data_IF_602318062115
#
_entry.id   IF_602318062115
#
_cell.length_a   1.000
_cell.length_b   1.000
_cell.length_c   1.000
_cell.angle_alpha   90.00
_cell.angle_beta   90.00
_cell.angle_gamma   90.00
#
_symmetry.space_group_name_H-M   'P 1'
#
loop_
_entity.id
_entity.type
_entity.pdbx_description
1 polymer ?
#
# COMPACT_ATOMS: atom_id res chain seq x y z
N UNK A 1 -7.72 -6.40 19.57
CA UNK A 1 -7.29 -5.76 19.15
C UNK A 1 -8.46 -6.00 17.42
N UNK A 2 -8.29 -4.66 16.90
CA UNK A 2 -9.04 -4.77 16.04
C UNK A 2 -8.61 -4.06 14.44
N UNK A 3 -9.26 -4.38 13.26
CA UNK A 3 -8.54 -4.44 12.15
C UNK A 3 -9.67 -3.59 11.13
N UNK A 4 -8.72 -2.12 11.23
CA UNK A 4 -9.67 -0.83 10.23
C UNK A 4 -9.21 -0.92 9.14
N UNK A 5 -10.09 -1.37 8.03
CA UNK A 5 -9.65 -0.73 7.13
C UNK A 5 -9.85 0.55 6.30
N UNK A 6 -9.16 0.98 5.25
CA UNK A 6 -9.58 2.54 4.86
C UNK A 6 -8.41 2.96 3.60
N UNK A 7 -8.61 3.35 3.04
CA UNK A 7 -8.56 4.03 1.50
C UNK A 7 -8.08 5.16 1.20
N UNK A 8 -7.05 5.24 1.17
CA UNK A 8 -6.21 6.43 0.18
C UNK A 8 -5.85 6.45 -0.89
N UNK A 9 -6.09 7.70 -1.76
CA UNK A 9 -5.92 8.07 -3.51
C UNK A 9 -5.16 9.00 -3.43
N UNK A 10 -3.74 8.47 -3.98
CA UNK A 10 -2.66 9.80 -3.84
C UNK A 10 -2.54 10.01 -5.02
N UNK A 11 -2.63 11.50 -5.46
CA UNK A 11 -2.62 12.30 -6.70
C UNK A 11 -0.96 12.24 -7.32
N UNK A 12 -0.98 12.11 -8.89
CA UNK A 12 0.68 12.43 -8.99
C UNK A 12 0.94 13.21 -9.28
N UNK A 13 2.33 13.07 -10.04
CA UNK A 13 3.23 12.34 -10.45
C UNK A 13 3.77 12.06 -8.94
N UNK A 14 3.94 10.63 -9.67
CA UNK A 14 5.00 9.29 -8.93
C UNK A 14 6.38 10.45 -8.57
N UNK A 15 7.09 10.42 -7.32
CA UNK A 15 7.15 9.39 -6.76
C UNK A 15 6.17 9.23 -5.55
N UNK A 16 5.15 7.66 -5.07
CA UNK A 16 4.34 7.62 -4.36
C UNK A 16 4.88 7.81 -2.77
N UNK A 17 6.45 8.02 -2.39
CA UNK A 17 6.86 7.73 -1.30
C UNK A 17 6.80 6.57 -0.10
N UNK A 18 6.77 5.52 -0.60
CA UNK A 18 6.46 4.14 0.05
C UNK A 18 7.08 3.05 -0.39
N UNK A 19 7.34 2.55 0.18
CA UNK A 19 8.08 0.72 -0.19
C UNK A 19 7.02 -0.41 0.41
N UNK A 20 7.30 -1.33 -0.29
CA UNK A 20 6.31 -2.35 0.32
C UNK A 20 7.44 -4.03 0.57
N UNK A 21 6.60 -4.09 1.30
CA UNK A 21 7.77 -5.66 1.86
C UNK A 21 6.26 -6.27 1.98
N UNK A 22 7.05 -8.24 1.33
CA UNK A 22 5.85 -9.02 1.49
C UNK A 22 5.06 -9.62 0.01
N UNK A 23 4.02 -10.60 -0.02
CA UNK A 23 3.44 -10.89 -1.29
C UNK A 23 3.10 -12.38 -1.17
N UNK A 24 2.32 -12.51 -2.33
CA UNK A 24 2.07 -14.17 -2.24
C UNK A 24 3.11 -15.10 -2.63
N UNK A 25 4.04 -14.19 -3.59
CA UNK A 25 5.81 -15.41 -3.35
C UNK A 25 6.54 -15.55 -2.28
N UNK A 26 6.03 -14.69 -1.30
CA UNK A 26 6.57 -14.71 -0.07
C UNK A 26 6.10 -15.81 1.35
N UNK A 27 4.50 -15.76 0.65
CA UNK A 27 3.80 -16.47 2.20
C UNK A 27 3.39 -15.41 2.90
N UNK A 28 3.34 -14.03 2.74
CA UNK A 28 3.62 -12.63 3.77
C UNK A 28 2.61 -11.45 2.95
N UNK A 29 1.70 -11.26 3.56
CA UNK A 29 0.83 -10.34 3.21
C UNK A 29 1.52 -8.85 2.87
N UNK A 30 1.41 -8.36 1.47
CA UNK A 30 1.83 -6.90 1.22
C UNK A 30 1.40 -6.10 2.54
N UNK A 31 2.40 -5.18 2.80
CA UNK A 31 2.45 -4.38 3.81
C UNK A 31 3.34 -3.16 3.36
N UNK A 32 3.38 -2.13 4.22
CA UNK A 32 4.49 -0.91 4.02
C UNK A 32 5.31 -0.93 4.87
N UNK A 33 6.55 -1.03 4.24
CA UNK A 33 7.51 -1.12 5.12
C UNK A 33 8.44 0.10 5.24
N UNK A 34 8.26 1.18 4.25
CA UNK A 34 8.88 2.24 4.23
C UNK A 34 8.15 3.47 3.98
N UNK A 35 8.38 4.40 4.42
CA UNK A 35 7.66 5.70 3.96
C UNK A 35 8.79 6.75 3.93
N UNK A 36 8.99 8.10 2.71
CA UNK A 36 9.07 9.12 2.91
C UNK A 36 8.81 9.84 3.80
N UNK A 37 9.83 10.45 4.39
CA UNK A 37 9.28 11.52 5.16
C UNK A 37 8.78 12.64 4.59
N UNK A 38 7.11 13.25 4.82
CA UNK A 38 6.67 14.15 3.85
C UNK A 38 6.42 14.25 2.69
N UNK A 39 6.45 12.51 2.42
CA UNK A 39 6.15 12.17 0.79
C UNK A 39 4.74 12.01 1.03
N UNK A 40 4.41 11.68 -0.26
CA UNK A 40 2.55 11.42 -0.45
C UNK A 40 1.89 10.68 0.49
N UNK A 41 2.27 8.97 0.57
CA UNK A 41 1.66 8.52 1.35
C UNK A 41 1.50 8.50 2.50
N UNK A 42 2.87 9.84 3.04
CA UNK A 42 3.15 9.74 4.43
C UNK A 42 1.80 11.30 4.59
N UNK A 43 1.65 11.83 3.81
CA UNK A 43 0.84 13.00 4.07
C UNK A 43 -0.37 12.72 4.08
N UNK A 44 -0.95 11.50 3.15
CA UNK A 44 -1.85 10.41 3.44
C UNK A 44 -2.50 9.99 3.93
N UNK A 45 -1.76 10.19 5.74
CA UNK A 45 -2.00 8.96 6.93
C UNK A 45 -1.93 7.39 6.35
N UNK A 46 -0.79 7.37 5.64
CA UNK A 46 -0.52 6.03 5.35
C UNK A 46 0.29 5.83 6.47
N UNK A 47 0.63 4.24 6.84
CA UNK A 47 2.10 4.51 8.08
C UNK A 47 2.70 3.44 7.73
N UNK A 48 3.92 3.02 8.30
CA UNK A 48 4.75 1.74 8.30
C UNK A 48 3.78 0.41 8.95
N UNK A 49 3.92 -0.60 8.57
CA UNK A 49 3.12 -1.57 8.95
C UNK A 49 1.61 -1.90 8.61
N UNK A 50 1.37 -0.90 7.55
CA UNK A 50 -0.40 -0.75 7.17
C UNK A 50 -0.21 -2.26 5.91
N UNK A 51 -1.24 -2.95 6.37
CA UNK A 51 -1.44 -3.90 5.27
C UNK A 51 -2.17 -2.99 4.13
N UNK A 52 -1.51 -3.83 2.76
CA UNK A 52 -2.24 -3.35 1.77
C UNK A 52 -2.74 -4.59 1.20
N UNK A 53 -4.07 -4.35 1.21
CA UNK A 53 -5.36 -4.89 0.52
C UNK A 53 -5.98 -4.89 -0.94
N UNK A 54 -5.65 -3.96 -1.17
CA UNK A 54 -6.18 -3.39 -2.70
C UNK A 54 -4.82 -2.59 -3.62
N UNK A 55 -4.60 -2.59 -4.94
CA UNK A 55 -4.11 -1.32 -5.42
C UNK A 55 -4.80 -1.31 -6.90
N UNK A 56 -5.54 -0.30 -6.79
CA UNK A 56 -5.93 -0.16 -8.06
C UNK A 56 -7.18 -0.92 -7.98
N UNK A 57 -8.05 -0.63 -6.87
CA UNK A 57 -9.12 -1.96 -6.38
C UNK A 57 -8.85 -3.62 -6.90
N UNK A 58 -7.52 -4.13 -7.44
CA UNK A 58 -6.90 -5.40 -7.50
C UNK A 58 -6.84 -5.84 -5.93
N UNK A 59 -7.13 -6.80 -5.47
CA UNK A 59 -6.91 -7.56 -4.47
C UNK A 59 -5.25 -7.78 -4.27
N UNK A 60 -5.03 -7.31 -3.08
CA UNK A 60 -3.40 -7.73 -3.66
C UNK A 60 -3.17 -9.09 -2.95
N UNK A 61 -4.16 -9.88 -2.26
CA UNK A 61 -3.48 -11.30 -1.61
C UNK A 61 -3.37 -12.06 -2.92
N UNK A 62 -3.59 -11.86 -3.80
CA UNK A 62 -3.25 -12.20 -5.51
C UNK A 62 -1.91 -11.83 -6.50
N UNK A 63 -1.20 -10.95 -5.55
CA UNK A 63 -0.11 -10.19 -6.60
C UNK A 63 0.95 -10.94 -5.63
N UNK A 64 1.88 -11.44 -6.48
CA UNK A 64 3.69 -11.15 -5.85
C UNK A 64 4.21 -9.82 -5.72
N UNK A 65 5.07 -9.81 -5.19
CA UNK A 65 5.76 -8.66 -4.57
C UNK A 65 6.08 -7.90 -6.03
N UNK A 66 6.75 -8.35 -6.81
CA UNK A 66 7.03 -8.04 -8.13
C UNK A 66 5.73 -7.10 -9.09
N UNK A 67 4.57 -7.91 -8.86
CA UNK A 67 2.90 -7.55 -9.50
C UNK A 67 2.79 -6.25 -9.12
N UNK A 68 2.47 -6.67 -7.76
CA UNK A 68 2.25 -5.46 -7.13
C UNK A 68 3.48 -4.16 -6.98
N UNK A 69 4.54 -4.01 -7.22
CA UNK A 69 5.45 -3.19 -8.02
C UNK A 69 4.82 -2.46 -8.98
N UNK A 70 4.85 -3.16 -10.23
CA UNK A 70 4.50 -2.98 -11.48
C UNK A 70 3.32 -2.33 -11.81
N UNK A 71 1.90 -3.02 -10.51
CA UNK A 71 1.08 -2.44 -10.63
C UNK A 71 1.11 -1.12 -10.21
N UNK A 72 1.75 -0.54 -9.32
CA UNK A 72 2.06 0.96 -8.68
C UNK A 72 2.85 1.53 -9.95
N UNK A 73 3.25 1.31 -10.52
CA UNK A 73 4.14 1.71 -11.60
C UNK A 73 3.50 2.27 -12.77
N UNK A 74 2.04 1.42 -12.94
CA UNK A 74 1.69 1.25 -14.20
C UNK A 74 0.39 2.33 -13.82
N UNK A 75 0.05 2.91 -12.53
CA UNK A 75 -1.51 3.49 -12.61
C UNK A 75 -1.27 4.81 -12.96
N UNK A 76 -0.43 5.33 -13.47
CA UNK A 76 -0.35 6.84 -14.02
C UNK A 76 -0.69 7.73 -13.30
N UNK A 77 -1.18 8.58 -13.32
CA UNK A 77 -1.28 9.84 -12.12
C UNK A 77 -2.34 9.68 -11.11
N UNK A 78 -2.50 9.12 -10.58
CA UNK A 78 -3.56 8.42 -9.53
C UNK A 78 -3.32 7.06 -9.03
N UNK A 79 -3.04 6.72 -7.87
CA UNK A 79 -3.09 5.60 -7.42
C UNK A 79 -3.86 5.62 -6.21
N UNK A 80 -4.76 4.65 -6.10
CA UNK A 80 -5.05 4.26 -5.11
C UNK A 80 -5.35 3.01 -4.42
N UNK A 81 -5.17 3.03 -2.64
CA UNK A 81 -4.57 2.00 -2.12
C UNK A 81 -5.89 1.52 -0.86
N UNK A 82 -6.04 0.22 -0.94
CA UNK A 82 -7.26 -0.32 0.30
C UNK A 82 -5.84 -0.87 1.16
N UNK A 83 -6.26 -0.15 2.54
CA UNK A 83 -5.18 -0.43 3.74
C UNK A 83 -5.71 -1.08 5.16
N UNK A 84 -5.44 -1.50 5.60
CA UNK A 84 -5.63 -2.03 6.95
C UNK A 84 -4.81 -2.05 8.34
N UNK A 85 -5.37 -1.52 9.21
CA UNK A 85 -4.10 -1.12 10.45
C UNK A 85 -4.78 -1.67 12.02
N UNK A 86 -3.75 -2.44 12.65
CA UNK A 86 -4.42 -2.94 13.49
C UNK A 86 -4.81 -1.77 14.99
N UNK A 87 -6.08 -1.95 15.33
CA UNK A 87 -5.89 -0.84 16.61
C UNK A 87 -5.88 -1.75 17.87
N UNK A 88 -5.30 -0.92 18.91
CA UNK A 88 -5.75 -1.75 20.32
C UNK A 88 -6.90 -1.36 20.70
N UNK A 89 -7.65 -2.31 21.25
CA UNK A 89 -8.37 -2.24 22.30
C UNK A 89 -8.69 -1.32 23.32
#
# INVERSE_FOLDING_TARGET
>A
IFMDSFKVVLEGPAPWGFRLQGGKDFNVPLSISRLTPGGKAAQAGVAVGDWVLSIDGENAGSLTHIEAQNKIRACGERLSLGLSRAQPV
#
